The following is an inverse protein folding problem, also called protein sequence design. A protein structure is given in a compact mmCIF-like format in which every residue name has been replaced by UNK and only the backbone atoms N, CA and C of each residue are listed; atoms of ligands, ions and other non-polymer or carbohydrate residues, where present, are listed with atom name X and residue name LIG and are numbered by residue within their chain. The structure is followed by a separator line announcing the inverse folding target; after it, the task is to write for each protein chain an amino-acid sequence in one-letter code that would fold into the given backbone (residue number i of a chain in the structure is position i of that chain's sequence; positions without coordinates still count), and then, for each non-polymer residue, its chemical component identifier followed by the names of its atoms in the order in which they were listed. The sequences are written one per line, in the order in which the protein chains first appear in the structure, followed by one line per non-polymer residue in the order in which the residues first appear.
data_IF_387594807851
#
_entry.id   IF_387594807851
#
_cell.length_a   1.000
_cell.length_b   1.000
_cell.length_c   1.000
_cell.angle_alpha   90.00
_cell.angle_beta   90.00
_cell.angle_gamma   90.00
#
_symmetry.space_group_name_H-M   'P 1'
#
loop_
_entity.id
_entity.type
_entity.pdbx_description
1 polymer ?
#
# COMPACT_ATOMS: atom_id res chain seq x y z
N UNK A 1 -3.45 -9.67 -0.61
CA UNK A 1 -2.37 -8.72 -0.57
C UNK A 1 -0.92 -9.50 -0.64
N UNK A 2 -0.08 -9.59 -2.04
CA UNK A 2 0.64 -10.07 -2.42
C UNK A 2 1.99 -9.31 -2.54
N UNK A 3 3.19 -9.49 -1.38
CA UNK A 3 4.42 -8.46 -1.16
C UNK A 3 4.11 -6.95 -1.29
N UNK A 4 4.60 -6.62 -2.47
CA UNK A 4 4.47 -5.33 -2.31
C UNK A 4 3.96 -4.82 -3.82
N UNK A 5 3.02 -5.98 -4.68
CA UNK A 5 2.25 -5.91 -5.66
C UNK A 5 0.74 -5.22 -5.72
N UNK A 6 0.77 -5.36 -3.73
CA UNK A 6 -0.70 -4.85 -3.16
C UNK A 6 -1.88 -5.73 -3.53
N UNK A 7 -3.11 -5.54 -3.90
CA UNK A 7 -4.23 -6.02 -3.65
C UNK A 7 -4.42 -7.43 -4.80
N UNK A 8 -4.38 -8.26 -4.39
CA UNK A 8 -4.58 -9.49 -5.69
C UNK A 8 -5.74 -10.45 -5.15
N UNK A 9 -6.42 -10.44 -6.69
CA UNK A 9 -7.28 -11.61 -6.39
C UNK A 9 -6.55 -12.87 -6.84
N UNK A 10 -7.38 -14.12 -6.37
CA UNK A 10 -6.71 -15.50 -6.92
C UNK A 10 -7.87 -15.98 -7.61
N UNK A 11 -7.54 -15.90 -9.09
CA UNK A 11 -8.34 -16.27 -10.18
C UNK A 11 -8.06 -17.86 -10.48
N UNK A 12 -6.87 -18.51 -10.17
CA UNK A 12 -6.95 -19.96 -9.88
C UNK A 12 -5.35 -20.52 -9.20
N UNK A 13 -6.39 -21.87 -8.79
CA UNK A 13 -4.43 -22.75 -7.67
C UNK A 13 -4.55 -24.43 -8.92
N UNK A 14 -3.68 -24.15 -9.24
CA UNK A 14 -2.91 -24.94 -10.31
C UNK A 14 -1.58 -25.09 -11.15
N UNK A 15 -1.34 -25.57 -11.93
CA UNK A 15 0.04 -25.95 -12.62
C UNK A 15 -0.11 -24.62 -13.66
N UNK A 16 0.46 -23.85 -13.99
CA UNK A 16 0.80 -23.27 -15.37
C UNK A 16 1.02 -23.78 -16.55
N UNK A 17 0.58 -23.42 -17.70
CA UNK A 17 0.17 -24.30 -18.90
C UNK A 17 2.08 -24.10 -19.35
N UNK A 18 2.43 -22.74 -19.17
CA UNK A 18 3.72 -23.31 -19.72
C UNK A 18 5.57 -23.71 -18.10
N UNK A 19 4.71 -24.11 -17.08
CA UNK A 19 5.45 -24.95 -16.22
C UNK A 19 6.02 -25.89 -16.86
N UNK A 20 7.13 -26.24 -17.12
CA UNK A 20 7.37 -27.37 -17.17
C UNK A 20 8.39 -27.89 -15.87
N UNK A 21 8.28 -29.22 -15.34
CA UNK A 21 8.38 -29.57 -14.04
C UNK A 21 7.70 -30.25 -13.69
N UNK A 22 7.88 -30.47 -12.40
CA UNK A 22 7.31 -31.25 -11.29
C UNK A 22 5.62 -31.26 -11.50
N UNK A 23 4.89 -32.33 -11.97
CA UNK A 23 3.32 -32.17 -11.96
C UNK A 23 2.06 -31.67 -11.29
N UNK A 24 3.29 -32.10 -9.33
CA UNK A 24 2.56 -31.51 -8.54
C UNK A 24 2.23 -30.29 -7.80
N UNK A 25 3.31 -30.04 -8.38
CA UNK A 25 3.59 -28.35 -7.84
C UNK A 25 2.77 -27.01 -8.45
N UNK A 26 2.26 -26.37 -7.18
CA UNK A 26 0.70 -25.68 -7.60
C UNK A 26 1.19 -24.31 -7.51
N UNK A 27 0.75 -23.79 -8.33
CA UNK A 27 0.63 -22.40 -8.05
C UNK A 27 -0.56 -21.62 -8.06
N UNK A 28 -0.13 -20.65 -7.23
CA UNK A 28 -1.71 -19.23 -7.46
C UNK A 28 -1.28 -18.41 -9.18
N UNK A 29 -2.05 -18.70 -9.65
CA UNK A 29 -2.00 -17.81 -10.63
C UNK A 29 -3.31 -16.39 -9.88
N UNK A 30 -2.38 -15.39 -9.73
CA UNK A 30 -2.97 -14.02 -9.28
C UNK A 30 -2.91 -12.67 -9.99
N UNK A 31 -4.16 -12.59 -10.37
CA UNK A 31 -4.73 -10.98 -11.03
C UNK A 31 -4.31 -9.59 -9.63
N UNK A 32 -4.20 -8.48 -10.22
CA UNK A 32 -3.93 -7.63 -9.46
C UNK A 32 -5.14 -6.39 -9.75
N UNK A 33 -5.51 -6.14 -8.48
CA UNK A 33 -7.01 -5.02 -8.93
C UNK A 33 -6.25 -3.77 -9.72
N UNK A 34 -5.35 -3.47 -9.15
CA UNK A 34 -4.87 -2.23 -9.80
C UNK A 34 -3.73 -2.67 -11.03
N UNK A 35 -3.69 -3.28 -11.81
CA UNK A 35 -2.30 -3.91 -12.53
C UNK A 35 -2.63 -4.64 -14.01
N UNK A 36 -1.94 -4.55 -14.64
CA UNK A 36 -2.53 -5.81 -16.03
C UNK A 36 -1.62 -6.88 -16.34
N UNK A 37 -0.40 -7.18 -15.57
CA UNK A 37 0.31 -7.89 -15.27
C UNK A 37 -0.15 -9.54 -14.41
N UNK A 38 -0.30 -10.85 -14.79
CA UNK A 38 -0.85 -11.68 -13.65
C UNK A 38 0.51 -12.38 -12.71
N UNK A 39 0.47 -12.30 -12.15
CA UNK A 39 1.43 -13.04 -11.61
C UNK A 39 1.24 -14.67 -11.17
N UNK A 40 2.20 -16.06 -11.37
CA UNK A 40 1.91 -16.83 -11.24
C UNK A 40 3.34 -16.92 -10.11
N UNK A 41 3.35 -17.49 -8.77
CA UNK A 41 3.39 -17.34 -7.79
C UNK A 41 3.25 -19.21 -7.09
N UNK A 42 4.57 -19.70 -7.02
CA UNK A 42 4.27 -21.13 -6.76
C UNK A 42 3.14 -21.04 -4.86
N UNK A 43 2.52 -22.01 -4.43
CA UNK A 43 2.04 -21.90 -3.29
C UNK A 43 2.91 -22.14 -1.82
N UNK A 44 3.93 -22.81 -2.52
CA UNK A 44 5.59 -22.84 -1.40
C UNK A 44 6.48 -21.58 -1.53
N UNK A 45 5.84 -20.09 -2.55
CA UNK A 45 6.45 -18.96 -2.36
C UNK A 45 7.13 -18.66 -0.78
N UNK A 46 7.95 -17.64 -0.69
CA UNK A 46 8.59 -17.42 -0.02
C UNK A 46 8.12 -15.51 0.67
N UNK A 47 7.39 -15.22 -1.02
CA UNK A 47 6.90 -13.72 -0.49
C UNK A 47 5.66 -13.80 0.17
N UNK A 48 6.03 -12.59 1.50
CA UNK A 48 4.82 -12.12 2.12
C UNK A 48 3.53 -12.39 1.40
N UNK A 49 2.79 -13.19 1.96
CA UNK A 49 0.71 -13.06 1.48
C UNK A 49 0.21 -12.89 2.65
N UNK A 50 -0.98 -12.17 2.67
CA UNK A 50 -1.82 -12.08 3.74
C UNK A 50 -3.14 -11.48 3.14
N UNK A 51 -4.18 -12.55 3.41
CA UNK A 51 -5.45 -11.72 3.10
C UNK A 51 -5.92 -9.77 3.33
N UNK A 52 -6.41 -9.08 2.44
CA UNK A 52 -6.96 -8.01 2.60
C UNK A 52 -7.79 -8.08 3.97
N UNK A 53 -7.53 -6.91 4.19
CA UNK A 53 -8.74 -6.26 5.41
C UNK A 53 -10.03 -6.58 5.24
N UNK A 54 -10.89 -6.73 6.18
CA UNK A 54 -11.98 -7.07 6.39
C UNK A 54 -12.67 -5.29 6.24
N UNK A 55 -14.17 -5.41 5.95
CA UNK A 55 -15.01 -4.00 5.70
C UNK A 55 -14.76 -3.59 6.95
N UNK A 56 -15.00 -4.35 8.30
CA UNK A 56 -14.81 -3.72 9.76
C UNK A 56 -13.67 -3.07 10.09
N UNK A 57 -12.57 -3.72 9.54
CA UNK A 57 -10.82 -3.96 10.14
C UNK A 57 -10.79 -2.27 9.44
N UNK A 58 -10.91 -2.21 7.75
CA UNK A 58 -10.91 -0.77 7.13
C UNK A 58 -11.68 0.14 8.14
N UNK A 59 -12.95 0.03 8.47
CA UNK A 59 -13.84 0.83 9.11
C UNK A 59 -12.98 1.59 10.32
N UNK A 60 -12.21 0.10 11.07
CA UNK A 60 -11.19 0.53 12.34
C UNK A 60 -10.03 1.62 12.02
N UNK A 61 -9.35 0.96 10.74
CA UNK A 61 -8.36 1.79 11.10
C UNK A 61 -8.30 3.37 10.19
N UNK A 62 -9.50 3.34 9.50
CA UNK A 62 -9.78 4.66 8.70
C UNK A 62 -10.20 5.28 10.14
N UNK A 63 -10.89 5.12 11.00
CA UNK A 63 -11.18 5.78 12.54
C UNK A 63 -9.71 6.27 13.14
N UNK A 64 -8.76 5.21 13.54
CA UNK A 64 -7.80 5.55 13.49
C UNK A 64 -6.62 6.42 13.27
N UNK A 65 -6.84 6.84 12.08
CA UNK A 65 -6.12 7.50 10.60
C UNK A 65 -5.48 8.96 11.79
N UNK A 66 -6.17 9.64 12.11
CA UNK A 66 -6.12 10.73 12.68
C UNK A 66 -5.10 10.53 13.79
N UNK A 67 -4.93 9.48 14.74
CA UNK A 67 -4.17 9.35 15.93
C UNK A 67 -3.03 8.77 15.52
N UNK A 68 -2.89 8.01 14.32
CA UNK A 68 -1.57 7.63 14.26
C UNK A 68 -0.85 8.54 13.88
N UNK A 69 0.97 8.48 14.64
CA UNK A 69 1.60 9.29 14.28
C UNK A 69 1.98 9.10 12.96
N UNK A 70 2.62 10.80 12.77
CA UNK A 70 3.88 10.47 11.63
C UNK A 70 4.76 9.21 11.21
N UNK A 71 4.93 8.78 10.61
CA UNK A 71 5.94 7.63 10.29
C UNK A 71 7.75 8.82 10.65
N UNK A 72 8.31 8.40 11.52
CA UNK A 72 9.34 8.78 11.35
C UNK A 72 10.37 8.57 9.56
N UNK A 73 10.37 9.22 8.98
CA UNK A 73 10.57 9.43 7.72
C UNK A 73 11.97 10.78 7.93
N UNK A 74 12.45 11.03 8.42
CA UNK A 74 12.84 12.09 9.06
C UNK A 74 15.16 11.42 8.43
N UNK A 75 15.29 12.60 8.20
CA UNK A 75 16.97 11.72 7.48
C UNK A 75 17.74 12.61 7.21
N UNK A 76 19.32 12.73 7.87
CA UNK A 76 20.15 13.33 7.26
C UNK A 76 20.65 13.45 5.76
N UNK A 77 20.15 12.01 5.03
CA UNK A 77 20.75 11.75 3.63
C UNK A 77 19.92 11.21 3.12
N UNK A 78 19.49 10.97 1.87
CA UNK A 78 18.71 10.45 0.88
C UNK A 78 18.51 9.33 1.07
N UNK A 79 19.51 8.29 1.68
CA UNK A 79 19.76 6.69 1.47
C UNK A 79 19.06 6.59 2.89
N UNK A 80 19.27 7.16 3.70
CA UNK A 80 19.14 7.05 5.03
C UNK A 80 17.09 7.00 4.72
N UNK A 81 16.67 8.09 4.29
CA UNK A 81 15.16 8.27 4.04
C UNK A 81 14.61 6.66 3.17
N UNK A 82 15.45 6.47 2.18
CA UNK A 82 15.16 5.97 1.32
C UNK A 82 14.75 4.24 1.82
N UNK A 83 15.85 3.71 2.66
CA UNK A 83 15.71 2.65 3.58
C UNK A 83 14.42 2.36 4.61
N UNK A 84 14.68 3.63 5.22
CA UNK A 84 13.54 4.28 6.36
C UNK A 84 11.89 3.94 5.53
N UNK A 85 11.66 4.65 3.82
CA UNK A 85 10.40 3.90 3.42
C UNK A 85 10.49 2.44 2.62
N UNK A 86 11.77 1.84 2.88
CA UNK A 86 11.26 0.99 2.14
C UNK A 86 10.76 -0.36 3.24
N UNK A 87 11.72 0.26 4.37
CA UNK A 87 11.56 -0.67 5.52
C UNK A 87 9.72 -0.68 5.53
N UNK A 88 9.13 0.62 5.83
CA UNK A 88 7.53 0.64 5.87
C UNK A 88 7.16 -0.03 4.91
N UNK A 89 7.55 -0.30 3.55
CA UNK A 89 6.75 -1.07 2.59
C UNK A 89 6.78 -2.08 2.81
N UNK A 90 7.84 -2.77 3.20
CA UNK A 90 8.27 -4.01 3.24
C UNK A 90 7.47 -4.64 4.85
N UNK A 91 7.30 -4.03 5.55
CA UNK A 91 6.38 -4.08 6.87
C UNK A 91 4.84 -4.96 7.01
N UNK A 92 4.41 -4.25 5.30
CA UNK A 92 2.84 -4.97 5.27
C UNK A 92 1.79 -4.61 6.30
N UNK A 93 1.72 -3.28 7.07
CA UNK A 93 1.47 -2.82 7.93
C UNK A 93 1.12 -1.99 7.57
N UNK A 94 -0.54 -1.75 7.72
CA UNK A 94 -1.27 -0.39 6.75
C UNK A 94 -1.31 0.74 8.13
N UNK A 95 -0.64 0.58 9.17
CA UNK A 95 -0.26 1.95 10.05
C UNK A 95 0.86 2.20 9.56
N UNK A 96 1.79 1.79 9.33
CA UNK A 96 3.59 2.08 8.91
C UNK A 96 2.54 3.07 7.18
N UNK A 97 2.21 2.54 6.73
CA UNK A 97 2.00 3.76 5.00
C UNK A 97 1.44 4.34 5.61
N UNK A 98 0.14 4.30 6.59
CA UNK A 98 -0.58 5.60 7.10
C UNK A 98 0.66 6.78 7.43
N UNK A 99 1.60 5.94 8.67
CA UNK A 99 2.12 7.19 9.14
C UNK A 99 3.10 7.53 7.87
N UNK A 100 3.92 6.94 7.51
CA UNK A 100 4.78 7.09 6.26
C UNK A 100 3.52 8.21 5.16
N UNK A 101 3.02 7.93 4.79
CA UNK A 101 1.94 8.79 4.17
C UNK A 101 1.80 10.40 4.36
N UNK A 102 1.56 10.37 5.89
CA UNK A 102 0.86 11.77 6.84
C UNK A 102 2.62 12.53 7.05
N UNK A 103 3.92 11.83 6.57
CA UNK A 103 5.36 12.19 7.21
C UNK A 103 5.46 13.03 5.23
N UNK A 104 5.17 12.26 4.48
CA UNK A 104 5.27 13.10 3.37
C UNK A 104 4.84 14.15 2.90
N UNK A 105 3.22 13.86 3.11
CA UNK A 105 2.25 15.23 3.29
C UNK A 105 2.99 16.27 3.83
N UNK A 106 2.86 16.39 5.14
CA UNK A 106 3.75 16.92 6.15
C UNK A 106 4.75 18.10 5.46
N UNK A 107 5.91 16.81 4.82
CA UNK A 107 7.18 17.85 4.13
C UNK A 107 6.85 18.51 2.51
N UNK A 108 5.62 18.22 2.24
CA UNK A 108 4.98 18.52 1.25
C UNK A 108 3.97 20.00 1.27
N UNK A 109 3.61 20.13 2.44
CA UNK A 109 3.18 21.50 2.65
C UNK A 109 3.97 22.36 2.99
N UNK A 110 5.10 21.84 3.83
CA UNK A 110 6.15 22.95 4.40
C UNK A 110 7.16 23.22 2.59
N UNK A 111 7.87 22.33 1.95
CA UNK A 111 7.93 22.56 0.75
C UNK A 111 7.49 23.65 -0.10
N UNK A 112 5.65 23.71 -0.42
CA UNK A 112 4.98 24.33 -0.85
C UNK A 112 4.70 25.73 -0.26
N UNK A 113 4.86 25.74 1.09
CA UNK A 113 5.75 27.27 2.33
C UNK A 113 6.20 28.08 1.31
N UNK A 114 7.71 27.16 1.23
CA UNK A 114 8.65 27.77 0.79
C UNK A 114 8.79 28.21 -0.88
N UNK A 115 7.64 28.00 -1.13
CA UNK A 115 7.62 28.03 -3.12
C UNK A 115 8.59 26.72 -3.61
N UNK A 116 8.35 25.92 -2.89
CA UNK A 116 9.14 24.23 -3.43
C UNK A 116 8.62 23.41 -3.47
N UNK A 117 9.21 22.52 -4.16
CA UNK A 117 8.87 20.39 -4.62
C UNK A 117 9.32 20.04 -3.64
N UNK A 118 8.22 18.58 -3.79
CA UNK A 118 8.74 17.95 -2.85
C UNK A 118 9.84 17.20 -3.56
N UNK A 119 10.82 16.35 -2.89
CA UNK A 119 11.82 15.35 -3.45
C UNK A 119 10.96 13.97 -4.43
N UNK A 120 11.89 13.60 -5.81
CA UNK A 120 11.47 13.01 -6.46
C UNK A 120 11.37 11.33 -5.53
N UNK A 121 12.16 11.55 -4.47
CA UNK A 121 11.98 10.36 -3.83
C UNK A 121 10.79 10.48 -3.13
N UNK A 122 10.75 11.47 -2.57
CA UNK A 122 8.97 11.66 -1.52
C UNK A 122 7.90 11.30 -2.62
N UNK A 123 8.07 11.94 -3.71
CA UNK A 123 7.27 11.41 -4.92
C UNK A 123 6.69 10.05 -5.10
N UNK A 124 7.78 9.31 -5.36
CA UNK A 124 7.68 8.15 -5.75
C UNK A 124 7.08 7.14 -4.73
N UNK A 125 7.72 7.19 -3.33
CA UNK A 125 7.51 6.15 -2.28
C UNK A 125 6.03 6.90 -1.76
N UNK A 126 5.45 7.80 -1.82
CA UNK A 126 4.31 8.29 -1.75
C UNK A 126 3.19 7.58 -2.54
N UNK A 127 3.59 8.01 -3.87
CA UNK A 127 2.33 7.10 -4.50
C UNK A 127 2.38 5.42 -4.63
N UNK A 128 3.64 4.60 -4.30
CA UNK A 128 3.75 3.35 -3.39
C UNK A 128 2.72 3.37 -2.44
N UNK A 129 2.90 3.86 -1.34
CA UNK A 129 2.58 3.79 -0.11
C UNK A 129 0.92 3.84 -0.60
N UNK A 130 0.41 4.85 -1.30
CA UNK A 130 -1.14 5.18 -1.97
C UNK A 130 -1.47 4.22 -2.22
N UNK A 131 -0.74 3.01 -3.25
CA UNK A 131 -1.48 2.55 -4.69
C UNK A 131 -1.66 1.09 -3.44
N UNK A 132 -0.75 0.99 -2.19
CA UNK A 132 -0.93 -0.14 -1.68
C UNK A 132 -2.24 -0.02 -0.35
N UNK A 133 -2.14 1.27 0.21
CA UNK A 133 -3.35 1.49 1.26
C UNK A 133 -4.60 1.92 0.83
N UNK A 134 -5.03 2.28 -0.01
CA UNK A 134 -5.74 2.71 -1.06
C UNK A 134 -6.29 1.64 -1.65
N UNK A 135 -5.28 0.88 -2.25
CA UNK A 135 -6.02 -0.27 -3.02
C UNK A 135 -6.42 -0.93 -2.26
N UNK A 136 -6.12 -1.46 -0.57
CA UNK A 136 -6.74 -2.16 -0.04
C UNK A 136 -8.28 -1.64 0.61
N UNK A 137 -7.84 -0.52 1.10
CA UNK A 137 -9.06 -0.03 1.62
C UNK A 137 -10.40 0.36 0.55
N UNK A 138 -10.29 0.47 -0.59
CA UNK A 138 -11.29 0.61 -1.68
C UNK A 138 -11.56 -0.77 -1.97
N UNK A 139 -11.27 -1.90 -2.23
CA UNK A 139 -11.46 -3.13 -2.20
C UNK A 139 -12.30 -3.31 -0.93
N UNK A 140 -11.59 -3.75 0.12
CA UNK A 140 -12.32 -3.73 1.75
C UNK A 140 -13.59 -3.40 2.26
N UNK A 141 -13.86 -1.86 1.40
CA UNK A 141 -14.78 -0.80 1.98
C UNK A 141 -15.67 -1.17 1.32
N UNK A 142 -15.54 -1.70 -0.43
CA UNK A 142 -16.35 -1.63 -1.77
C UNK A 142 -17.17 -0.55 -2.15
N UNK A 143 -15.78 0.60 -2.12
CA UNK A 143 -15.91 1.59 -2.79
C UNK A 143 -14.65 1.80 -3.94
N UNK A 144 -14.94 2.81 -5.21
CA UNK A 144 -14.24 3.01 -6.08
C UNK A 144 -12.62 3.81 -5.56
N UNK A 145 -11.64 3.69 -5.60
CA UNK A 145 -10.27 3.88 -5.53
C UNK A 145 -10.38 5.61 -5.18
N UNK A 146 -10.88 6.45 -6.16
CA UNK A 146 -11.17 7.45 -6.12
C UNK A 146 -11.92 7.98 -4.81
N UNK A 147 -13.00 7.33 -4.14
CA UNK A 147 -13.62 7.49 -3.26
C UNK A 147 -12.85 7.62 -1.86
N UNK A 148 -11.66 6.46 -1.84
CA UNK A 148 -11.03 6.27 -0.42
C UNK A 148 -10.13 7.40 0.17
N UNK A 149 -10.29 8.68 -0.54
CA UNK A 149 -9.50 10.35 0.09
C UNK A 149 -10.94 10.52 0.75
N UNK A 150 -12.06 10.70 -0.21
CA UNK A 150 -12.57 11.65 0.69
C UNK A 150 -13.44 11.06 1.59
N UNK A 151 -13.31 9.16 1.69
CA UNK A 151 -13.95 8.18 2.67
C UNK A 151 -13.06 8.81 3.77
N UNK A 152 -11.91 8.80 4.05
CA UNK A 152 -10.73 9.04 4.84
C UNK A 152 -11.29 10.71 5.72
N UNK A 153 -11.13 11.57 4.53
CA UNK A 153 -11.38 13.30 5.17
C UNK A 153 -12.73 13.08 5.86
N UNK A 154 -13.75 12.50 5.83
CA UNK A 154 -14.91 12.42 6.23
C UNK A 154 -15.05 12.35 7.29
N UNK A 155 -14.33 10.50 7.56
CA UNK A 155 -13.93 9.76 8.91
C UNK A 155 -13.52 10.58 9.53
N UNK A 156 -12.64 10.85 9.19
CA UNK A 156 -10.95 11.54 9.88
C UNK A 156 -12.03 13.29 10.57
N UNK A 157 -13.17 13.48 10.11
CA UNK A 157 -13.42 14.83 10.72
C UNK A 157 -12.64 16.11 9.95
N UNK A 158 -11.53 15.90 8.88
CA UNK A 158 -11.17 17.17 8.72
C UNK A 158 -11.68 17.54 7.44
N UNK A 159 -12.67 18.15 7.70
CA UNK A 159 -13.63 18.95 6.47
C UNK A 159 -12.56 20.11 6.01
N UNK A 160 -12.13 20.02 4.91
CA UNK A 160 -10.88 21.08 4.67
C UNK A 160 -10.97 22.61 5.08
N UNK A 161 -10.14 22.93 5.53
CA UNK A 161 -9.54 24.04 5.74
C UNK A 161 -8.69 24.73 4.83
#
# INVERSE_FOLDING_TARGET
MYGISGVCRVAKIGKPQFASGDHKKLYYTLVPEYGTETIYAPVDTTVFMRPILTKKEAEELVSKIPDIPKGDCSGRSISVIKERYESALKAHRCEDLVGMIKSIYAKSREAARCGRKIGQVDQRYMKRAEDLLYGELAVSLGIDREEVVPYIEKAAGVAGE
#
